data_IF_353879660506
#
_entry.id   IF_353879660506
#
_cell.length_a   1.000
_cell.length_b   1.000
_cell.length_c   1.000
_cell.angle_alpha   90.00
_cell.angle_beta   90.00
_cell.angle_gamma   90.00
#
_symmetry.space_group_name_H-M   'P 1'
#
loop_
_entity.id
_entity.type
_entity.pdbx_description
1 polymer ?
#
# COMPACT_ATOMS: atom_id res chain seq x y z
N UNK A 1 -23.12 6.18 8.22
CA UNK A 1 -21.86 5.95 9.13
C UNK A 1 -20.69 6.04 8.14
N UNK A 2 -20.15 7.86 8.02
CA UNK A 2 -18.78 7.88 7.75
C UNK A 2 -17.89 7.34 8.03
N UNK A 3 -17.11 6.32 7.02
CA UNK A 3 -15.49 5.85 7.74
C UNK A 3 -14.88 7.18 8.16
N UNK A 4 -13.82 6.62 8.81
CA UNK A 4 -12.42 7.46 9.26
C UNK A 4 -12.09 8.68 8.17
N UNK A 5 -11.84 9.84 7.97
CA UNK A 5 -11.39 10.88 6.77
C UNK A 5 -9.67 10.78 7.29
N UNK A 6 -8.88 10.34 8.05
CA UNK A 6 -7.57 9.85 8.14
C UNK A 6 -7.23 8.43 8.55
N UNK A 7 -5.87 8.52 8.54
CA UNK A 7 -5.48 7.31 8.92
C UNK A 7 -5.28 7.39 10.13
N UNK A 8 -4.82 7.95 10.59
CA UNK A 8 -4.38 8.50 12.23
C UNK A 8 -5.85 8.45 13.41
N UNK A 9 -7.37 8.35 12.63
CA UNK A 9 -8.37 8.37 13.43
C UNK A 9 -8.56 7.05 13.12
N UNK A 10 -8.21 5.74 12.31
CA UNK A 10 -8.85 4.85 12.10
C UNK A 10 -8.46 3.71 13.07
N UNK A 11 -9.62 2.67 13.48
CA UNK A 11 -8.86 1.98 14.34
C UNK A 11 -8.71 0.33 13.27
N UNK A 12 -7.29 -0.13 13.31
CA UNK A 12 -6.72 -1.33 13.09
C UNK A 12 -6.95 -2.37 14.00
N UNK A 13 -7.34 -3.64 13.02
CA UNK A 13 -7.73 -4.78 13.75
C UNK A 13 -5.99 -5.46 14.12
N UNK A 14 -6.22 -5.82 15.20
CA UNK A 14 -4.69 -5.91 16.20
C UNK A 14 -4.07 -7.33 15.51
N UNK A 15 -4.36 -8.02 14.73
CA UNK A 15 -3.84 -8.80 13.83
C UNK A 15 -3.15 -8.52 12.61
N UNK A 16 -3.18 -6.93 12.55
CA UNK A 16 -2.62 -6.48 10.98
C UNK A 16 -1.30 -5.66 12.02
N UNK A 17 -1.07 -5.96 13.52
CA UNK A 17 0.07 -5.60 13.87
C UNK A 17 0.25 -3.78 13.56
N UNK A 18 -0.21 -2.98 13.21
CA UNK A 18 -0.31 -1.67 12.82
C UNK A 18 0.26 -0.75 14.28
N UNK A 19 1.41 -0.23 13.77
CA UNK A 19 2.02 0.94 15.19
C UNK A 19 1.97 1.95 14.08
N UNK A 20 1.29 2.46 13.65
CA UNK A 20 1.35 4.40 12.69
C UNK A 20 2.90 4.61 13.79
N UNK A 21 3.31 5.23 15.06
CA UNK A 21 3.99 5.64 15.39
C UNK A 21 5.90 5.02 14.57
N UNK A 22 5.63 3.90 14.41
CA UNK A 22 6.85 3.13 14.09
C UNK A 22 6.78 3.55 12.36
N UNK A 23 5.89 3.76 11.27
CA UNK A 23 5.78 3.68 10.60
C UNK A 23 5.94 5.46 10.15
N UNK A 24 6.41 5.13 8.57
CA UNK A 24 6.89 7.03 8.14
C UNK A 24 6.35 7.52 7.50
N UNK A 25 5.86 8.41 7.56
CA UNK A 25 4.29 8.99 7.35
C UNK A 25 5.12 10.27 5.62
N UNK A 26 3.94 9.97 4.68
CA UNK A 26 4.64 10.90 3.55
C UNK A 26 3.81 12.12 3.35
N UNK A 27 4.14 13.23 2.87
CA UNK A 27 3.45 14.20 2.53
C UNK A 27 2.06 14.90 2.15
N UNK A 28 1.96 13.46 0.81
CA UNK A 28 0.45 12.79 0.08
C UNK A 28 -0.35 12.14 1.62
N UNK A 29 -0.06 11.41 3.26
CA UNK A 29 -0.45 10.92 3.81
C UNK A 29 -0.85 9.79 3.95
N UNK A 30 0.10 8.70 3.16
CA UNK A 30 0.81 7.56 2.94
C UNK A 30 1.10 7.26 4.39
N UNK A 31 1.14 5.78 4.72
CA UNK A 31 2.26 5.90 5.96
C UNK A 31 2.57 4.24 5.19
N UNK A 32 4.22 4.29 5.33
CA UNK A 32 4.51 2.85 5.00
C UNK A 32 5.52 2.10 6.06
N UNK A 33 5.92 1.14 5.95
CA UNK A 33 7.15 0.38 6.72
C UNK A 33 8.22 -0.34 6.10
N UNK A 34 8.64 -0.77 6.16
CA UNK A 34 9.80 -1.90 5.84
C UNK A 34 9.80 -2.89 6.36
N UNK A 35 9.06 -3.69 6.25
CA UNK A 35 8.94 -5.17 7.66
C UNK A 35 10.78 -5.95 7.27
N UNK A 36 10.70 -5.48 6.00
CA UNK A 36 12.14 -6.65 5.57
C UNK A 36 12.99 -5.65 4.19
N UNK A 37 14.05 -4.87 4.37
CA UNK A 37 14.58 -4.41 3.76
C UNK A 37 15.61 -5.32 2.44
N UNK A 38 15.23 -5.21 1.50
CA UNK A 38 15.57 -6.36 0.52
C UNK A 38 17.33 -5.62 -0.03
N UNK A 39 17.89 -6.30 -0.56
CA UNK A 39 19.43 -6.29 -0.76
C UNK A 39 19.54 -5.66 -2.27
N UNK A 40 18.60 -5.84 -3.36
CA UNK A 40 18.81 -5.66 -4.39
C UNK A 40 18.65 -4.00 -5.13
N UNK A 41 18.19 -3.70 -5.84
CA UNK A 41 18.13 -2.35 -6.76
C UNK A 41 17.22 -1.63 -6.54
N UNK A 42 16.80 -0.46 -5.64
CA UNK A 42 15.78 0.33 -5.46
C UNK A 42 14.85 0.58 -6.59
N UNK A 43 13.54 0.63 -6.55
CA UNK A 43 12.62 0.59 -7.50
C UNK A 43 12.11 2.34 -7.89
N UNK A 44 12.12 2.69 -8.88
CA UNK A 44 12.42 4.31 -8.97
C UNK A 44 11.21 4.67 -10.11
N UNK A 45 10.93 5.59 -10.35
CA UNK A 45 9.68 6.02 -11.41
C UNK A 45 10.24 6.19 -12.62
N UNK A 46 9.17 5.05 -13.74
CA UNK A 46 9.91 4.53 -14.92
C UNK A 46 10.18 2.99 -14.81
N UNK A 47 10.59 2.60 -14.01
CA UNK A 47 10.76 0.88 -13.82
C UNK A 47 9.89 0.35 -13.86
N UNK A 48 10.04 -0.96 -14.71
CA UNK A 48 9.37 -2.32 -14.73
C UNK A 48 9.18 -2.88 -13.96
N UNK A 49 8.48 -2.90 -12.81
CA UNK A 49 8.57 -3.28 -11.75
C UNK A 49 7.73 -5.44 -11.49
N UNK A 50 8.01 -6.11 -10.58
CA UNK A 50 6.86 -7.11 -10.31
C UNK A 50 6.67 -7.03 -8.99
N UNK A 51 5.58 -7.09 -8.62
CA UNK A 51 5.54 -6.89 -7.56
C UNK A 51 4.48 -8.15 -6.98
N UNK A 52 4.11 -8.91 -5.64
CA UNK A 52 3.75 -9.54 -4.61
C UNK A 52 3.26 -9.50 -3.64
N UNK A 53 1.38 -8.86 -4.01
CA UNK A 53 1.12 -8.08 -2.58
C UNK A 53 -0.29 -9.00 -1.80
N UNK A 54 -0.20 -8.30 -0.58
CA UNK A 54 -1.96 -8.84 -0.29
C UNK A 54 -2.76 -7.21 0.28
N UNK A 55 -3.88 -7.64 -0.19
CA UNK A 55 -4.76 -6.31 0.33
C UNK A 55 -5.55 -6.19 1.25
N UNK A 56 -5.61 -5.53 2.33
CA UNK A 56 -6.48 -5.51 3.62
C UNK A 56 -7.34 -4.68 4.15
N UNK A 57 -8.62 -4.37 4.31
CA UNK A 57 -9.32 -3.43 5.21
C UNK A 57 -9.18 -3.31 6.57
N UNK A 58 -9.10 -2.44 6.99
CA UNK A 58 -8.68 -1.82 8.50
C UNK A 58 -9.20 -2.94 9.56
N UNK A 59 -10.52 -3.76 8.98
CA UNK A 59 -10.61 -4.87 10.18
C UNK A 59 -10.10 -6.06 9.79
N UNK A 60 -9.36 -6.11 8.90
CA UNK A 60 -8.55 -7.16 8.37
C UNK A 60 -8.96 -8.28 7.51
N UNK A 61 -10.17 -7.99 7.09
CA UNK A 61 -11.01 -8.60 5.79
C UNK A 61 -9.81 -8.35 4.43
N UNK A 62 -9.11 -9.67 3.91
CA UNK A 62 -8.53 -9.44 3.03
C UNK A 62 -9.59 -9.32 1.77
N UNK A 63 -9.17 -8.12 1.14
CA UNK A 63 -10.41 -7.79 -0.70
C UNK A 63 -9.43 -8.68 -1.60
N UNK A 64 -8.24 -8.68 -1.72
CA UNK A 64 -7.38 -8.58 -2.90
C UNK A 64 -5.73 -9.66 -2.32
N UNK A 65 -5.06 -10.12 -3.59
CA UNK A 65 -3.94 -10.55 -3.55
C UNK A 65 -3.52 -11.16 -4.74
N UNK A 66 -1.87 -10.73 -4.66
CA UNK A 66 -1.80 -11.45 -6.14
C UNK A 66 -0.27 -11.23 -6.51
N UNK A 67 0.11 -11.61 -7.69
CA UNK A 67 1.32 -10.82 -8.27
C UNK A 67 1.26 -10.68 -9.71
N UNK A 68 1.52 -9.22 -9.97
CA UNK A 68 1.44 -8.70 -11.54
C UNK A 68 2.80 -7.44 -11.64
N UNK A 69 2.82 -7.31 -13.07
CA UNK A 69 3.99 -6.28 -13.18
C UNK A 69 3.37 -4.88 -13.85
N UNK A 70 3.76 -4.14 -13.37
CA UNK A 70 3.66 -2.47 -13.67
C UNK A 70 5.02 -1.77 -13.83
N UNK A 71 4.28 -0.56 -14.72
CA UNK A 71 5.24 0.38 -14.89
C UNK A 71 5.16 1.13 -13.72
N UNK A 72 6.22 1.75 -12.89
CA UNK A 72 6.12 2.29 -11.74
C UNK A 72 6.38 3.74 -12.02
N UNK A 73 5.46 4.30 -11.24
CA UNK A 73 4.85 5.81 -11.46
C UNK A 73 4.11 6.30 -12.99
N UNK A 74 3.08 5.29 -13.26
CA UNK A 74 2.99 5.37 -14.38
C UNK A 74 1.32 5.80 -14.26
N UNK A 75 1.30 5.37 -13.46
CA UNK A 75 -0.81 5.73 -12.62
C UNK A 75 -1.77 4.25 -13.21
N UNK A 76 -0.79 2.94 -13.30
CA UNK A 76 -1.33 1.85 -13.62
C UNK A 76 -2.15 1.62 -12.52
N UNK A 77 -2.02 2.03 -11.48
CA UNK A 77 -2.46 1.60 -9.80
C UNK A 77 -2.68 2.46 -9.28
N UNK A 78 -3.42 2.66 -7.93
CA UNK A 78 -4.15 3.50 -7.06
C UNK A 78 -3.02 4.45 -6.81
N UNK A 79 -2.98 5.78 -6.63
CA UNK A 79 -2.12 6.92 -6.31
C UNK A 79 -1.26 5.86 -5.09
N UNK A 80 -1.80 5.94 -4.35
CA UNK A 80 -1.12 5.42 -2.83
C UNK A 80 0.19 4.20 -3.32
N UNK A 81 -0.53 3.33 -3.91
CA UNK A 81 0.08 2.20 -4.71
C UNK A 81 1.31 2.43 -5.16
N UNK A 82 1.49 2.86 -6.06
CA UNK A 82 2.48 3.64 -6.87
C UNK A 82 3.99 4.45 -5.93
N UNK A 83 3.23 5.37 -5.27
CA UNK A 83 3.73 6.39 -4.08
C UNK A 83 4.28 4.63 -3.27
N UNK A 84 4.03 4.09 -2.66
CA UNK A 84 4.74 3.23 -1.93
C UNK A 84 5.17 2.03 -2.03
N UNK A 85 4.92 1.67 -3.54
CA UNK A 85 6.41 0.99 -4.23
C UNK A 85 7.58 1.98 -3.95
N UNK A 86 7.81 2.92 -4.70
CA UNK A 86 9.11 4.24 -4.52
C UNK A 86 9.89 3.78 -3.90
N UNK A 87 11.25 3.55 -3.85
CA UNK A 87 12.14 3.23 -2.95
C UNK A 87 12.16 1.92 -2.15
N UNK A 88 11.65 0.95 -2.64
CA UNK A 88 11.53 -0.23 -2.31
C UNK A 88 12.65 -0.81 -3.16
N UNK A 89 13.28 -1.91 -2.53
CA UNK A 89 14.81 -2.46 -3.04
C UNK A 89 13.60 -3.78 -2.86
N UNK A 90 14.45 -4.76 -3.78
CA UNK A 90 14.19 -6.20 -4.36
C UNK A 90 14.96 -6.74 -3.69
N UNK A 91 13.79 -7.84 -3.55
CA UNK A 91 13.57 -8.93 -2.28
C UNK A 91 13.04 -8.29 -0.95
N UNK A 92 12.71 -7.01 -0.74
CA UNK A 92 11.88 -6.38 0.46
C UNK A 92 10.56 -6.55 0.26
N UNK A 93 10.43 -6.56 1.57
CA UNK A 93 8.48 -6.55 2.28
C UNK A 93 7.92 -4.94 2.73
N UNK A 94 7.51 -4.12 2.07
CA UNK A 94 6.77 -3.27 2.88
C UNK A 94 5.23 -3.41 3.16
N UNK A 95 5.01 -2.58 4.21
CA UNK A 95 3.50 -2.29 4.32
C UNK A 95 3.20 -0.89 4.21
N UNK A 96 2.45 -0.34 3.45
CA UNK A 96 1.88 0.50 3.42
C UNK A 96 0.24 1.12 3.91
N UNK A 97 -0.51 1.88 3.78
CA UNK A 97 -1.39 2.21 4.45
C UNK A 97 -1.87 3.39 3.62
N UNK A 98 -3.02 3.28 3.24
CA UNK A 98 -3.33 3.86 1.71
C UNK A 98 -4.70 4.71 2.47
N UNK A 99 -4.93 6.03 2.52
CA UNK A 99 -5.88 6.57 3.13
C UNK A 99 -6.94 6.86 1.54
N UNK A 100 -8.16 7.30 1.67
CA UNK A 100 -9.24 6.83 0.93
C UNK A 100 -8.94 7.43 -0.42
N UNK A 101 -8.29 9.10 -0.20
CA UNK A 101 -7.78 9.45 -1.68
C UNK A 101 -6.84 9.26 -2.46
N UNK A 102 -6.00 8.31 -1.75
CA UNK A 102 -4.85 8.03 -2.76
C UNK A 102 -5.16 5.97 -3.23
N UNK A 103 -6.71 5.97 -2.64
CA UNK A 103 -7.20 4.54 -2.67
C UNK A 103 -8.10 4.62 -3.72
N UNK A 104 -9.51 4.01 -3.75
CA UNK A 104 -10.62 4.02 -4.03
C UNK A 104 -11.70 5.07 -3.76
N UNK A 105 -11.59 6.03 -2.77
CA UNK A 105 -12.15 7.23 -2.75
C UNK A 105 -13.44 6.53 -2.29
N UNK A 106 -14.76 7.84 -2.35
CA UNK A 106 -15.87 7.77 -2.03
C UNK A 106 -16.71 6.91 -3.15
N UNK A 107 -16.37 6.15 -4.36
CA UNK A 107 -16.99 5.24 -5.00
C UNK A 107 -16.17 3.48 -4.52
N UNK A 108 -15.42 3.71 -3.93
CA UNK A 108 -15.20 2.53 -3.53
C UNK A 108 -15.17 1.10 -5.22
N UNK A 109 -14.48 -0.06 -4.78
CA UNK A 109 -14.15 -0.91 -5.62
C UNK A 109 -14.46 -2.39 -5.80
N UNK A 110 -15.69 -3.18 -6.36
CA UNK A 110 -15.73 -4.47 -6.19
C UNK A 110 -16.03 -4.40 -4.46
N UNK A 111 -14.95 -5.51 -3.44
CA UNK A 111 -15.17 -5.97 -2.56
C UNK A 111 -14.60 -4.28 -1.87
N UNK A 112 -14.30 -3.30 -2.20
CA UNK A 112 -13.78 -2.42 -0.92
C UNK A 112 -14.73 -1.48 -1.19
N UNK A 113 -15.51 -1.07 0.25
CA UNK A 113 -16.46 -0.18 0.50
C UNK A 113 -15.71 1.54 -0.14
N UNK A 114 -16.28 2.02 -0.10
CA UNK A 114 -16.40 3.75 -0.62
C UNK A 114 -15.81 4.24 0.97
N UNK A 115 -15.03 5.09 0.74
CA UNK A 115 -13.68 5.68 1.64
C UNK A 115 -12.88 4.85 2.66
N UNK A 116 -12.79 3.49 1.63
CA UNK A 116 -11.87 2.97 2.44
C UNK A 116 -10.44 3.21 2.91
N UNK A 117 -9.81 3.05 3.55
CA UNK A 117 -8.68 2.99 3.72
C UNK A 117 -8.21 1.30 3.62
N UNK A 118 -6.76 1.54 3.09
CA UNK A 118 -6.48 -0.03 2.40
C UNK A 118 -5.17 -0.11 2.93
N UNK A 119 -4.70 -1.43 2.85
CA UNK A 119 -3.69 -1.86 4.22
C UNK A 119 -2.99 -2.95 2.42
N UNK A 120 -1.84 -2.18 2.61
CA UNK A 120 -1.41 -3.70 1.23
C UNK A 120 -0.26 -3.68 2.18
N UNK A 121 0.16 -5.26 1.67
CA UNK A 121 1.52 -6.16 2.09
C UNK A 121 2.00 -6.33 0.85
N UNK A 122 3.31 -5.37 0.44
CA UNK A 122 3.89 -5.64 -0.85
C UNK A 122 4.88 -6.01 -0.52
N UNK A 123 5.64 -7.05 -1.65
CA UNK A 123 7.17 -8.09 -1.92
C UNK A 123 7.37 -7.53 -3.03
N UNK A 124 8.63 -6.60 -3.09
CA UNK A 124 9.17 -6.47 -4.60
C UNK A 124 9.99 -7.27 -5.11
N UNK A 125 9.41 -8.10 -6.39
CA UNK A 125 10.04 -9.53 -6.74
C UNK A 125 10.97 -9.08 -7.75
N UNK A 126 11.14 -8.10 -8.33
CA UNK A 126 12.06 -7.96 -9.78
C UNK A 126 11.88 -6.71 -9.90
N UNK A 127 13.08 -5.75 -10.56
CA UNK A 127 13.09 -4.63 -11.73
C UNK A 127 13.30 -5.16 -12.98
N UNK A 128 12.83 -4.98 -13.96
CA UNK A 128 12.93 -5.30 -15.56
C UNK A 128 14.16 -4.56 -16.19
#
# INVERSE_FOLDING_TARGET
>A
MTGPETIEDAEFDASLGINLANMTRTASGLYYEDIEVGEGAPAVAGDDVRVGYSGRLTDGTQFDSGQFPFRLGAGQVVPGFDEGVTGMRVGGVRRIIIPPALGYGSRGSGPVPPNAILIFRITLLSIG
#
